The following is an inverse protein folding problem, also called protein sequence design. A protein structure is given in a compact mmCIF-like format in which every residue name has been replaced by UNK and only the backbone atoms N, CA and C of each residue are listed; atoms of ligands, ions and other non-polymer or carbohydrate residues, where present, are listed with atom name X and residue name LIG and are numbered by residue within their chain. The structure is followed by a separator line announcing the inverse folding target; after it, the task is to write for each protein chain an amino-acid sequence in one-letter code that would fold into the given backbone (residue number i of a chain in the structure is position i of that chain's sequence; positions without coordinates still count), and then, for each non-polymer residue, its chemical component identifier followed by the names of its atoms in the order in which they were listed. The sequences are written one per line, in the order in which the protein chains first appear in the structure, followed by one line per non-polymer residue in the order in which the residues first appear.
data_IF_196126701951
#
_entry.id   IF_196126701951
#
_cell.length_a   1.000
_cell.length_b   1.000
_cell.length_c   1.000
_cell.angle_alpha   90.00
_cell.angle_beta   90.00
_cell.angle_gamma   90.00
#
_symmetry.space_group_name_H-M   'P 1'
#
loop_
_entity.id
_entity.type
_entity.pdbx_description
1 polymer ?
#
# COMPACT_ATOMS: atom_id res chain seq x y z
N UNK A 1 4.63 -9.97 20.08
CA UNK A 1 3.26 -10.28 18.40
C UNK A 1 2.80 -9.10 18.00
N UNK A 2 3.83 -8.48 17.22
CA UNK A 2 3.44 -7.31 16.28
C UNK A 2 1.95 -6.75 15.80
N UNK A 3 1.22 -6.23 16.28
CA UNK A 3 -0.10 -5.36 16.40
C UNK A 3 -0.24 -5.47 14.70
N UNK A 4 -0.80 -6.32 13.70
CA UNK A 4 -1.20 -5.93 12.19
C UNK A 4 -1.74 -4.82 12.33
N UNK A 5 -1.42 -3.65 11.41
CA UNK A 5 -1.26 -2.94 10.69
C UNK A 5 -1.88 -2.24 9.57
N UNK A 6 -3.33 -1.81 9.83
CA UNK A 6 -4.07 -1.56 8.69
C UNK A 6 -4.59 -0.12 8.25
N UNK A 7 -4.04 0.06 7.25
CA UNK A 7 -4.24 1.56 6.29
C UNK A 7 -5.67 1.24 5.32
N UNK A 8 -6.66 1.77 5.79
CA UNK A 8 -7.64 1.52 4.41
C UNK A 8 -7.41 2.63 3.85
N UNK A 9 -7.04 2.42 2.51
CA UNK A 9 -7.17 2.84 0.83
C UNK A 9 -7.51 2.00 0.13
N UNK A 10 -8.97 2.29 -1.02
CA UNK A 10 -9.43 1.53 -1.92
C UNK A 10 -9.92 0.41 -1.24
N UNK A 11 -9.93 -0.29 0.08
CA UNK A 11 -10.02 -1.43 0.63
C UNK A 11 -9.01 -2.45 0.37
N UNK A 12 -7.90 -1.94 0.47
CA UNK A 12 -6.52 -2.34 0.39
C UNK A 12 -5.43 -2.80 1.64
N UNK A 13 -5.48 -4.19 1.52
CA UNK A 13 -4.92 -4.40 3.61
C UNK A 13 -3.63 -4.97 3.03
N UNK A 14 -2.69 -4.61 3.93
CA UNK A 14 -1.58 -4.72 3.93
C UNK A 14 -0.52 -5.27 5.28
N UNK A 15 0.05 -6.04 5.59
CA UNK A 15 0.85 -6.31 6.67
C UNK A 15 2.34 -5.46 6.31
N UNK A 16 2.50 -5.17 7.72
CA UNK A 16 4.03 -4.53 7.84
C UNK A 16 4.90 -5.76 7.74
N UNK A 17 6.19 -5.26 7.30
CA UNK A 17 7.39 -5.94 7.77
C UNK A 17 8.39 -5.44 8.21
N UNK A 18 8.29 -4.02 8.60
CA UNK A 18 9.27 -3.08 9.04
C UNK A 18 8.65 -2.01 9.90
N UNK A 19 9.06 -1.59 11.20
CA UNK A 19 8.65 -0.67 12.00
C UNK A 19 8.05 0.71 11.12
N UNK A 20 7.25 1.55 12.17
CA UNK A 20 6.71 2.71 11.57
C UNK A 20 7.36 3.54 11.12
N UNK A 21 8.68 3.86 12.19
CA UNK A 21 9.56 4.37 12.20
C UNK A 21 10.62 4.47 10.45
N UNK A 22 10.71 3.21 10.30
CA UNK A 22 11.52 2.87 9.36
C UNK A 22 10.98 2.87 7.99
N UNK A 23 9.74 2.72 7.92
CA UNK A 23 8.69 2.90 6.60
C UNK A 23 8.52 4.70 6.73
N UNK A 24 8.11 5.34 7.43
CA UNK A 24 8.35 6.41 7.48
C UNK A 24 9.47 7.38 7.12
N UNK A 25 10.70 7.16 7.72
CA UNK A 25 12.00 7.23 7.25
C UNK A 25 11.93 7.07 5.63
N UNK A 26 11.82 6.00 5.39
CA UNK A 26 12.15 5.70 3.97
C UNK A 26 11.17 6.37 2.89
N UNK A 27 9.55 6.44 3.66
CA UNK A 27 8.99 7.37 2.83
C UNK A 27 9.09 8.84 2.20
N UNK A 28 9.36 9.41 3.54
CA UNK A 28 10.31 10.75 3.95
C UNK A 28 11.33 10.86 2.76
N UNK A 29 12.46 9.81 2.66
CA UNK A 29 13.54 9.79 1.15
C UNK A 29 13.41 9.76 0.35
N UNK A 30 11.70 9.18 -0.37
CA UNK A 30 12.12 9.17 -1.95
C UNK A 30 11.90 9.94 -2.75
N UNK A 31 11.96 10.05 -4.15
CA UNK A 31 12.00 10.92 -4.93
C UNK A 31 10.71 11.59 -5.07
N UNK A 32 11.03 13.03 -5.35
CA UNK A 32 9.61 13.49 -5.33
C UNK A 32 8.11 12.87 -6.06
N UNK A 33 8.60 12.30 -7.24
CA UNK A 33 7.71 11.92 -8.07
C UNK A 33 7.29 10.55 -7.75
N UNK A 34 8.12 9.70 -6.89
CA UNK A 34 7.20 8.80 -5.85
C UNK A 34 6.48 8.70 -4.96
N UNK A 35 6.45 10.10 -4.67
CA UNK A 35 5.56 10.43 -3.73
C UNK A 35 4.01 11.14 -3.83
N UNK A 36 3.77 11.27 -5.10
CA UNK A 36 2.88 12.52 -5.69
C UNK A 36 1.34 11.17 -5.79
N UNK A 37 2.12 9.62 -5.21
CA UNK A 37 0.26 8.66 -5.64
C UNK A 37 0.56 8.10 -4.31
N UNK A 38 -0.18 7.67 -3.48
CA UNK A 38 -0.29 6.73 -2.44
C UNK A 38 0.07 5.23 -2.88
N UNK A 39 -0.46 5.07 -4.49
CA UNK A 39 -0.08 3.90 -5.30
C UNK A 39 1.27 3.32 -5.07
N UNK A 40 2.12 4.41 -5.88
CA UNK A 40 4.05 5.12 -6.09
C UNK A 40 4.33 4.38 -4.83
N UNK A 41 3.83 5.42 -3.91
CA UNK A 41 4.17 4.92 -2.31
C UNK A 41 4.15 3.52 -2.08
N UNK A 42 2.92 3.03 -2.04
CA UNK A 42 2.45 1.52 -1.64
C UNK A 42 3.51 0.46 -2.52
N UNK A 43 3.87 0.73 -3.51
CA UNK A 43 4.29 -0.21 -4.69
C UNK A 43 5.73 -0.56 -4.35
N UNK A 44 6.29 1.35 -4.07
CA UNK A 44 7.87 1.37 -3.46
C UNK A 44 7.91 0.30 -2.30
N UNK A 45 6.84 0.73 -1.55
CA UNK A 45 7.53 -0.17 -0.12
C UNK A 45 7.16 -1.30 -0.27
N UNK A 46 6.25 -1.90 -1.29
CA UNK A 46 6.09 -3.24 -1.46
C UNK A 46 7.68 -3.95 -1.91
N UNK A 47 8.18 -3.24 -3.07
CA UNK A 47 9.08 -3.70 -3.65
C UNK A 47 10.71 -4.07 -2.94
N UNK A 48 10.96 -3.30 -1.73
CA UNK A 48 11.43 -2.43 -0.44
C UNK A 48 11.28 -4.18 0.47
N UNK A 49 10.30 -4.69 0.30
CA UNK A 49 9.93 -5.63 1.40
C UNK A 49 9.12 -5.26 2.63
N UNK A 50 9.60 -3.63 2.96
CA UNK A 50 8.98 -3.40 3.94
C UNK A 50 7.19 -3.45 4.19
N UNK A 51 6.41 -3.75 3.11
CA UNK A 51 5.06 -4.05 3.33
C UNK A 51 4.53 -5.31 2.61
N UNK A 52 3.35 -6.15 3.01
CA UNK A 52 3.30 -6.86 2.00
C UNK A 52 2.15 -7.38 1.68
N UNK A 53 1.48 -7.43 0.86
CA UNK A 53 0.16 -7.40 0.17
C UNK A 53 -0.62 -8.43 -0.33
N UNK A 54 -1.53 -8.60 0.14
CA UNK A 54 -2.21 -9.83 -0.29
C UNK A 54 -2.70 -10.06 -1.65
N UNK A 55 -2.21 -11.09 -2.20
CA UNK A 55 -2.72 -11.79 -3.62
C UNK A 55 -4.33 -11.02 -3.93
N UNK A 56 -4.76 -10.50 -4.41
CA UNK A 56 -6.19 -9.82 -4.67
C UNK A 56 -6.76 -8.87 -4.32
N UNK A 57 -5.78 -7.77 -3.16
CA UNK A 57 -6.13 -6.71 -2.65
C UNK A 57 -5.83 -5.60 -3.39
N UNK A 58 -4.81 -5.64 -4.87
CA UNK A 58 -4.60 -5.05 -5.37
C UNK A 58 -6.03 -5.23 -6.75
N UNK A 59 -7.31 -4.65 -6.33
CA UNK A 59 -7.95 -4.43 -7.65
C UNK A 59 -7.80 -3.26 -8.07
N UNK A 60 -6.97 -3.41 -9.35
CA UNK A 60 -6.75 -2.30 -10.27
C UNK A 60 -8.27 -1.77 -10.72
N UNK A 61 -8.95 -2.61 -10.59
CA UNK A 61 -10.38 -2.57 -10.80
C UNK A 61 -11.26 -2.21 -9.29
N UNK A 62 -12.06 -1.00 -9.40
CA UNK A 62 -13.09 -0.45 -8.19
C UNK A 62 -14.10 -2.09 -8.74
N UNK A 63 -13.99 -3.17 -7.77
CA UNK A 63 -14.90 -3.93 -7.64
C UNK A 63 -16.22 -3.43 -7.89
N UNK A 64 -16.83 -2.10 -7.00
CA UNK A 64 -17.57 -1.20 -6.72
C UNK A 64 -18.38 -0.73 -8.32
N UNK A 65 -17.70 -0.98 -8.60
CA UNK A 65 -17.77 0.06 -10.62
C UNK A 65 -18.57 -1.25 -11.20
N UNK A 66 -18.67 -2.51 -11.05
CA UNK A 66 -19.17 -4.00 -11.70
C UNK A 66 -20.42 -4.03 -12.04
N UNK A 67 -21.76 -3.94 -11.03
CA UNK A 67 -22.60 -3.56 -11.10
C UNK A 67 -23.02 -2.13 -12.12
N UNK A 68 -22.28 -1.68 -12.74
CA UNK A 68 -22.93 -0.77 -13.41
C UNK A 68 -22.13 -0.55 -15.11
N UNK A 69 -21.51 -1.67 -15.31
CA UNK A 69 -20.80 -1.72 -16.94
C UNK A 69 -21.87 -2.69 -17.65
N UNK A 70 -23.50 -2.68 -16.73
CA UNK A 70 -24.24 -3.69 -18.02
C UNK A 70 -25.17 -2.57 -18.35
#
# INVERSE_FOLDING_TARGET
MGEERYIKYGGMRFRANADERKINEFVANLPPGKKESMFSVVSELQRQGMIFIEPGQFSSVDDEMIPYME
#
